data_IF_341196305822
#
_entry.id   IF_341196305822
#
_cell.length_a   1.000
_cell.length_b   1.000
_cell.length_c   1.000
_cell.angle_alpha   90.00
_cell.angle_beta   90.00
_cell.angle_gamma   90.00
#
_symmetry.space_group_name_H-M   'P 1'
#
loop_
_entity.id
_entity.type
_entity.pdbx_description
1 polymer ?
#
# COMPACT_ATOMS: atom_id res chain seq x y z
N UNK A 1 18.74 6.83 5.01
CA UNK A 1 17.44 5.93 5.06
C UNK A 1 17.77 5.16 3.89
N UNK A 2 17.76 3.82 3.59
CA UNK A 2 17.90 2.79 2.38
C UNK A 2 16.34 3.41 1.78
N UNK A 3 16.02 3.34 0.57
CA UNK A 3 15.10 3.73 -0.42
C UNK A 3 14.17 2.16 -0.16
N UNK A 4 13.12 2.18 -0.07
CA UNK A 4 12.37 0.85 -0.07
C UNK A 4 12.37 0.43 -1.46
N UNK A 5 12.24 -1.01 -1.38
CA UNK A 5 11.90 -2.05 -2.73
C UNK A 5 11.00 -2.59 -2.53
N UNK A 6 10.29 -2.85 -3.74
CA UNK A 6 9.78 -4.26 -3.52
C UNK A 6 9.56 -5.23 -4.59
N UNK A 7 10.40 -6.54 -3.89
CA UNK A 7 10.56 -7.52 -4.65
C UNK A 7 9.10 -8.18 -5.22
N UNK A 8 8.92 -8.10 -6.48
CA UNK A 8 7.67 -9.15 -6.94
C UNK A 8 7.95 -9.30 -8.04
N UNK A 9 7.26 -10.80 -8.26
CA UNK A 9 7.06 -11.42 -10.21
C UNK A 9 5.89 -10.10 -10.67
N UNK A 10 5.02 -9.79 -9.77
CA UNK A 10 4.22 -9.28 -10.38
C UNK A 10 4.32 -7.79 -10.39
N UNK A 11 3.73 -7.83 -10.96
CA UNK A 11 3.32 -5.61 -11.86
C UNK A 11 1.74 -5.39 -11.06
N UNK A 12 1.75 -4.08 -10.71
CA UNK A 12 -0.19 -3.65 -10.49
C UNK A 12 -0.98 -4.10 -11.52
N UNK A 13 -1.99 -4.43 -11.36
CA UNK A 13 -3.09 -4.76 -12.33
C UNK A 13 -4.03 -4.56 -11.84
N UNK A 14 -4.92 -4.11 -13.24
CA UNK A 14 -6.90 -3.31 -12.73
C UNK A 14 -6.47 -2.53 -12.08
N UNK A 15 -7.32 -2.25 -11.22
CA UNK A 15 -7.40 -0.91 -10.09
C UNK A 15 -6.39 -0.53 -9.53
N UNK A 16 -5.60 -1.81 -9.27
CA UNK A 16 -4.35 -1.63 -8.00
C UNK A 16 -3.89 0.11 -8.57
N UNK A 17 -3.14 0.34 -9.69
CA UNK A 17 -2.60 1.14 -9.85
C UNK A 17 -3.20 2.47 -9.67
N UNK A 18 -4.41 2.58 -9.90
CA UNK A 18 -5.37 4.05 -9.37
C UNK A 18 -5.26 3.79 -8.10
N UNK A 19 -5.55 2.72 -7.40
CA UNK A 19 -5.44 2.56 -5.64
C UNK A 19 -4.11 2.95 -5.63
N UNK A 20 -2.93 2.62 -5.76
CA UNK A 20 -1.28 3.41 -5.33
C UNK A 20 -1.43 4.78 -5.39
N UNK A 21 -2.02 5.11 -6.69
CA UNK A 21 -1.58 6.97 -7.32
C UNK A 21 -2.61 7.48 -5.93
N UNK A 22 -3.41 7.12 -6.19
CA UNK A 22 -4.28 7.67 -5.18
C UNK A 22 -4.31 8.14 -3.73
N UNK A 23 -3.73 6.85 -3.12
CA UNK A 23 -3.62 6.99 -1.97
C UNK A 23 -1.72 7.23 -1.19
N UNK A 24 -0.85 7.40 -2.60
CA UNK A 24 0.30 7.90 -2.57
C UNK A 24 0.25 9.17 -2.50
N UNK A 25 -0.62 9.75 -3.42
CA UNK A 25 -1.07 11.76 -3.10
C UNK A 25 -1.36 11.76 -2.21
N UNK A 26 -2.50 10.67 -1.74
CA UNK A 26 -3.58 11.75 -0.33
C UNK A 26 -2.59 11.90 1.00
N UNK A 27 -1.23 10.41 0.62
CA UNK A 27 -0.46 10.99 1.95
C UNK A 27 0.83 12.04 1.79
N UNK A 28 1.19 12.08 0.29
CA UNK A 28 1.74 13.56 0.17
C UNK A 28 0.71 15.03 0.59
N UNK A 29 -0.06 15.03 -0.15
CA UNK A 29 -1.18 16.25 0.43
C UNK A 29 -1.32 16.28 2.59
N UNK A 30 -0.99 15.15 3.18
CA UNK A 30 -0.98 14.91 4.27
C UNK A 30 -2.52 14.80 4.47
N UNK A 31 -2.85 14.40 3.84
CA UNK A 31 -4.60 13.80 4.21
C UNK A 31 -3.89 12.76 5.63
N UNK A 32 -4.70 12.61 6.59
CA UNK A 32 -4.89 12.16 7.91
C UNK A 32 -5.50 10.89 7.89
N UNK A 33 -6.87 10.90 7.30
CA UNK A 33 -7.40 9.56 7.07
C UNK A 33 -7.35 9.22 5.33
N UNK A 34 -7.54 7.75 5.24
CA UNK A 34 -7.85 7.12 3.52
C UNK A 34 -8.00 5.80 4.19
N UNK A 35 -8.90 5.46 2.98
CA UNK A 35 -9.61 3.92 2.98
C UNK A 35 -9.55 2.88 1.68
N UNK A 36 -8.40 2.20 1.82
CA UNK A 36 -8.33 1.25 0.53
C UNK A 36 -9.37 0.21 0.61
N UNK A 37 -10.84 0.63 -0.39
CA UNK A 37 -11.55 -0.08 -0.46
C UNK A 37 -11.19 -0.76 -1.63
N UNK A 38 -10.61 -2.21 -1.30
CA UNK A 38 -11.16 -3.38 -2.42
C UNK A 38 -11.35 -5.02 -1.94
N UNK A 39 -11.77 -5.81 -2.51
CA UNK A 39 -12.67 -6.97 -2.27
C UNK A 39 -11.69 -8.26 -2.13
N UNK A 40 -11.99 -8.95 -1.85
CA UNK A 40 -11.33 -10.40 -1.24
C UNK A 40 -10.46 -10.84 -2.54
N UNK A 41 -9.08 -11.40 -2.21
CA UNK A 41 -8.58 -11.49 -3.60
C UNK A 41 -7.81 -9.81 -4.20
N UNK A 42 -8.13 -9.22 -4.77
CA UNK A 42 -7.55 -8.13 -4.99
C UNK A 42 -5.96 -7.70 -4.91
N UNK A 43 -5.29 -8.29 -4.10
CA UNK A 43 -4.09 -7.90 -3.88
C UNK A 43 -3.76 -6.99 -2.98
N UNK A 44 -4.37 -6.80 -1.67
CA UNK A 44 -4.74 -5.33 -0.88
C UNK A 44 -2.95 -5.06 -0.28
N UNK A 45 -2.48 -6.53 -0.01
CA UNK A 45 -1.35 -6.43 0.82
C UNK A 45 0.02 -5.69 -0.63
N UNK A 46 -0.23 -6.33 -1.69
CA UNK A 46 0.66 -5.94 -2.99
C UNK A 46 0.70 -4.44 -3.31
N UNK A 47 -0.59 -3.54 -3.04
CA UNK A 47 -1.15 -2.52 -3.04
C UNK A 47 -0.48 -1.42 -1.74
N UNK A 48 -1.03 -2.01 -0.79
CA UNK A 48 0.11 -0.98 0.35
C UNK A 48 1.78 -1.28 0.28
N UNK A 49 1.95 -2.27 0.06
CA UNK A 49 3.75 -2.41 -0.24
C UNK A 49 4.31 -1.40 -1.02
N UNK A 50 3.15 -1.11 -2.15
CA UNK A 50 3.88 -0.45 -3.60
C UNK A 50 3.38 1.24 -2.97
N UNK A 51 2.52 1.21 -2.43
CA UNK A 51 2.28 2.63 -1.85
C UNK A 51 3.28 3.02 -0.56
N UNK A 52 3.52 2.05 0.36
CA UNK A 52 5.10 1.95 1.01
C UNK A 52 6.44 2.57 0.56
N UNK A 53 6.70 1.78 -0.88
CA UNK A 53 7.64 2.25 -1.51
C UNK A 53 7.72 3.22 -2.12
N UNK A 54 6.34 3.58 -2.50
CA UNK A 54 6.31 5.15 -3.34
C UNK A 54 6.18 6.26 -2.58
N UNK A 55 6.06 5.93 -1.11
CA UNK A 55 6.19 7.23 -0.30
C UNK A 55 7.97 7.37 0.78
N UNK A 56 8.29 6.00 0.34
CA UNK A 56 9.77 6.05 1.17
C UNK A 56 9.83 6.20 2.57
N UNK A 57 9.17 6.06 4.12
CA UNK A 57 8.55 6.17 5.08
C UNK A 57 8.50 4.91 5.81
N UNK A 58 9.18 5.12 7.10
CA UNK A 58 8.69 3.83 8.23
C UNK A 58 7.31 3.55 8.49
N UNK A 59 6.88 2.41 8.35
CA UNK A 59 5.38 2.32 8.40
C UNK A 59 5.35 1.22 9.17
N UNK A 60 3.72 1.58 10.33
CA UNK A 60 3.65 0.56 11.01
C UNK A 60 2.24 -0.11 10.76
N UNK A 61 2.27 -1.66 10.11
CA UNK A 61 1.09 -2.48 10.09
C UNK A 61 0.65 -3.10 11.12
N UNK A 62 -1.25 -2.72 11.47
CA UNK A 62 -1.88 -3.20 12.69
C UNK A 62 -2.53 -4.10 12.48
N UNK A 63 -2.78 -5.42 12.79
CA UNK A 63 -3.44 -6.22 12.35
C UNK A 63 -4.39 -6.92 13.65
N UNK A 64 -5.52 -7.17 13.42
CA UNK A 64 -6.46 -7.51 15.18
C UNK A 64 -6.07 -9.00 15.27
N UNK A 65 -5.54 -9.69 14.79
CA UNK A 65 -4.99 -10.98 14.98
C UNK A 65 -3.60 -11.72 14.79
N UNK A 66 -3.08 -12.73 15.31
CA UNK A 66 -2.05 -13.34 15.72
C UNK A 66 -1.59 -14.00 14.18
N UNK A 67 -2.67 -14.60 13.50
CA UNK A 67 -1.98 -15.61 12.12
C UNK A 67 -2.20 -14.70 10.73
N UNK A 68 -2.68 -13.48 11.17
CA UNK A 68 -2.68 -12.26 10.08
C UNK A 68 -1.25 -11.72 10.29
N UNK A 69 -0.57 -11.70 11.20
CA UNK A 69 0.70 -10.64 11.13
C UNK A 69 2.13 -11.19 10.77
#
# INVERSE_FOLDING_TARGET
MHPLKVISRFRPSGDQDAAIRGLTEGVRKKEKYQTLLGVTGSGKTFTMAKVIEEINRPALVLTHNKTLA
#
